data_IF_943968504298
#
_entry.id   IF_943968504298
#
_cell.length_a   1.000
_cell.length_b   1.000
_cell.length_c   1.000
_cell.angle_alpha   90.00
_cell.angle_beta   90.00
_cell.angle_gamma   90.00
#
_symmetry.space_group_name_H-M   'P 1'
#
loop_
_entity.id
_entity.type
_entity.pdbx_description
1 polymer ?
#
# COMPACT_ATOMS: atom_id res chain seq x y z
N UNK A 1 -17.00 -14.84 -25.86
CA UNK A 1 -16.87 -13.42 -25.65
C UNK A 1 -15.52 -13.28 -24.66
N UNK A 2 -14.37 -12.70 -25.73
CA UNK A 2 -13.25 -12.33 -24.51
C UNK A 2 -13.98 -11.30 -23.42
N UNK A 3 -14.25 -11.62 -22.07
CA UNK A 3 -14.08 -10.51 -21.27
C UNK A 3 -13.38 -9.19 -21.38
N UNK A 4 -13.61 -7.93 -22.04
CA UNK A 4 -12.48 -6.82 -21.46
C UNK A 4 -12.80 -6.09 -20.07
N UNK A 5 -12.01 -5.85 -19.15
CA UNK A 5 -11.69 -5.61 -18.29
C UNK A 5 -12.45 -4.36 -18.07
N UNK A 6 -12.56 -3.75 -17.25
CA UNK A 6 -13.24 -2.26 -16.90
C UNK A 6 -11.63 -1.70 -17.25
N UNK A 7 -13.00 -0.52 -18.16
CA UNK A 7 -11.46 0.42 -18.71
C UNK A 7 -10.61 1.49 -18.17
N UNK A 8 -10.47 1.46 -16.57
CA UNK A 8 -9.96 2.16 -15.48
C UNK A 8 -8.82 0.88 -15.20
N UNK A 9 -8.15 1.49 -14.46
CA UNK A 9 -6.68 0.99 -13.89
C UNK A 9 -6.66 1.99 -12.59
N UNK A 10 -5.76 1.26 -12.12
CA UNK A 10 -5.18 1.62 -10.33
C UNK A 10 -3.64 1.80 -10.66
N UNK A 11 -3.41 3.43 -10.55
CA UNK A 11 -1.64 3.44 -10.40
C UNK A 11 -1.26 2.44 -10.01
N UNK A 12 -1.25 2.67 -8.18
CA UNK A 12 -0.86 1.18 -7.25
C UNK A 12 -0.45 -0.14 -7.85
N UNK A 13 -1.39 -0.34 -8.58
CA UNK A 13 -1.92 -2.05 -9.17
C UNK A 13 -0.61 -1.97 -10.21
N UNK A 14 -0.53 -0.89 -11.00
CA UNK A 14 0.14 -0.99 -12.18
C UNK A 14 1.92 -1.22 -12.09
N UNK A 15 1.72 -0.20 -11.05
CA UNK A 15 3.39 0.06 -10.02
C UNK A 15 3.71 -1.06 -9.02
N UNK A 16 2.75 -1.61 -8.46
CA UNK A 16 3.02 -3.13 -8.02
C UNK A 16 3.53 -4.02 -9.34
N UNK A 17 2.80 -4.37 -10.40
CA UNK A 17 3.29 -5.18 -11.12
C UNK A 17 4.01 -4.80 -12.30
N UNK A 18 4.50 -3.83 -12.40
CA UNK A 18 5.60 -2.88 -13.45
C UNK A 18 7.12 -3.35 -12.33
N UNK A 19 7.12 -3.17 -10.92
CA UNK A 19 8.22 -3.70 -9.81
C UNK A 19 8.30 -5.07 -10.44
N UNK A 20 6.96 -5.89 -9.77
CA UNK A 20 7.33 -7.48 -10.11
C UNK A 20 8.02 -8.07 -11.17
N UNK A 21 7.73 -7.42 -12.53
CA UNK A 21 7.71 -7.73 -13.65
C UNK A 21 9.39 -7.36 -13.88
N UNK A 22 10.05 -6.31 -13.53
CA UNK A 22 11.15 -6.07 -13.91
C UNK A 22 11.75 -6.63 -13.13
N UNK A 23 12.07 -6.83 -11.61
CA UNK A 23 12.54 -7.56 -10.70
C UNK A 23 12.57 -9.40 -11.26
N UNK A 24 11.66 -9.88 -11.76
CA UNK A 24 11.35 -11.19 -12.43
C UNK A 24 12.37 -11.05 -13.46
N UNK A 25 12.64 -9.93 -14.38
CA UNK A 25 13.16 -10.12 -15.72
C UNK A 25 15.07 -9.76 -14.96
N UNK A 26 15.04 -9.26 -14.19
CA UNK A 26 16.63 -9.55 -13.24
C UNK A 26 16.82 -10.48 -12.66
N UNK A 27 15.77 -11.41 -12.28
CA UNK A 27 16.48 -12.35 -10.87
C UNK A 27 16.31 -13.61 -11.68
N UNK A 28 15.61 -13.82 -13.12
CA UNK A 28 15.75 -14.86 -13.61
C UNK A 28 16.43 -14.59 -14.93
N UNK A 29 16.86 -13.54 -15.33
CA UNK A 29 17.82 -13.22 -16.62
C UNK A 29 16.95 -12.82 -17.76
N UNK A 30 15.51 -12.84 -18.04
CA UNK A 30 14.52 -12.99 -18.99
C UNK A 30 14.31 -11.45 -19.37
N UNK A 31 15.06 -11.41 -20.57
CA UNK A 31 14.54 -9.60 -20.73
C UNK A 31 13.47 -9.23 -21.35
N UNK A 32 12.23 -10.51 -21.51
CA UNK A 32 11.13 -10.24 -21.66
C UNK A 32 10.05 -9.59 -20.77
N UNK A 33 10.74 -10.02 -19.21
CA UNK A 33 9.17 -9.78 -18.24
C UNK A 33 9.56 -8.20 -18.04
N UNK A 34 11.31 -7.75 -17.91
CA UNK A 34 11.64 -6.47 -17.96
C UNK A 34 10.76 -5.24 -18.97
N UNK A 35 11.06 -6.01 -19.86
CA UNK A 35 10.11 -5.43 -21.38
C UNK A 35 8.79 -4.83 -20.84
N UNK A 36 8.10 -6.09 -20.58
CA UNK A 36 6.49 -6.22 -20.31
C UNK A 36 6.47 -5.19 -18.68
N UNK A 37 7.59 -4.81 -17.82
CA UNK A 37 6.60 -4.09 -16.71
C UNK A 37 7.34 -2.68 -17.01
N UNK A 38 8.15 -2.54 -18.08
CA UNK A 38 8.45 -1.12 -18.52
C UNK A 38 7.56 -0.49 -19.30
N UNK A 39 6.70 -1.75 -20.45
CA UNK A 39 5.46 -1.47 -21.37
C UNK A 39 4.42 -0.59 -20.19
N UNK A 40 4.17 -1.63 -19.30
CA UNK A 40 3.12 -0.99 -18.04
C UNK A 40 3.31 0.47 -17.48
N UNK A 41 4.97 0.67 -16.97
CA UNK A 41 5.27 1.73 -16.66
C UNK A 41 4.74 2.90 -17.66
N UNK A 42 5.32 2.50 -19.22
CA UNK A 42 4.92 3.46 -20.05
C UNK A 42 3.45 3.77 -20.63
N UNK A 43 2.58 3.06 -19.87
CA UNK A 43 0.92 3.37 -19.77
C UNK A 43 0.50 3.81 -19.05
N UNK A 44 1.52 3.83 -17.51
CA UNK A 44 1.15 5.24 -16.62
C UNK A 44 1.60 6.72 -17.05
N UNK A 45 2.76 6.38 -17.58
CA UNK A 45 3.16 8.13 -18.00
C UNK A 45 2.04 8.40 -19.20
N UNK A 46 1.68 7.77 -20.19
CA UNK A 46 0.96 8.24 -21.02
C UNK A 46 -0.51 8.93 -20.46
N UNK A 47 -1.07 8.09 -19.48
CA UNK A 47 -2.69 8.19 -19.00
C UNK A 47 -2.23 8.90 -17.30
N UNK A 48 -2.21 8.13 -16.69
CA UNK A 48 -1.98 8.79 -15.26
C UNK A 48 -1.17 10.29 -14.78
N UNK A 49 0.32 9.98 -15.57
CA UNK A 49 0.59 11.44 -15.41
C UNK A 49 -0.16 12.57 -15.59
N UNK A 50 0.56 13.47 -14.73
CA UNK A 50 0.21 15.36 -14.52
C UNK A 50 1.16 16.08 -14.07
N UNK A 51 2.27 16.82 -15.03
CA UNK A 51 3.46 16.88 -14.77
C UNK A 51 4.10 15.75 -13.74
N UNK A 52 4.71 16.21 -12.57
CA UNK A 52 5.42 15.51 -11.57
C UNK A 52 4.82 14.56 -10.68
N UNK A 53 3.07 14.77 -11.30
CA UNK A 53 2.03 13.39 -9.84
C UNK A 53 1.65 12.50 -11.18
N UNK A 54 1.62 11.79 -10.64
CA UNK A 54 0.58 10.26 -10.80
C UNK A 54 -0.65 10.31 -10.13
N UNK A 55 -1.80 10.58 -11.45
CA UNK A 55 -3.17 10.31 -10.60
C UNK A 55 -3.40 8.68 -10.25
N UNK A 56 -4.41 8.71 -9.36
CA UNK A 56 -4.83 7.41 -9.00
C UNK A 56 -5.21 6.32 -10.18
N UNK A 57 -6.09 6.76 -11.17
CA UNK A 57 -6.51 6.13 -11.96
C UNK A 57 -6.21 6.84 -13.39
N UNK A 58 -6.58 6.28 -14.39
CA UNK A 58 -6.49 6.59 -15.82
C UNK A 58 -7.71 5.59 -16.57
N UNK A 59 -9.17 6.24 -17.30
CA UNK A 59 -9.97 5.75 -17.99
C UNK A 59 -9.37 5.76 -19.43
N UNK A 60 -9.40 4.97 -20.28
CA UNK A 60 -8.79 4.66 -20.95
C UNK A 60 -9.99 4.48 -22.52
N UNK A 61 -11.03 4.39 -21.86
CA UNK A 61 -12.11 5.03 -22.57
C UNK A 61 -12.71 6.30 -22.77
N UNK A 62 -12.82 6.43 -21.64
CA UNK A 62 -13.21 8.06 -21.63
C UNK A 62 -11.91 9.17 -21.93
N UNK A 63 -10.66 8.66 -21.89
CA UNK A 63 -9.14 9.08 -22.09
C UNK A 63 -8.98 10.44 -21.05
N UNK A 64 -9.36 10.05 -19.64
CA UNK A 64 -9.36 11.30 -18.79
C UNK A 64 -8.98 10.46 -17.22
N UNK A 65 -7.92 11.11 -16.92
CA UNK A 65 -7.42 11.02 -15.81
C UNK A 65 -8.09 11.40 -14.70
N UNK A 66 -8.07 10.37 -13.43
CA UNK A 66 -8.41 11.36 -12.08
C UNK A 66 -7.74 12.69 -11.68
N UNK A 67 -8.33 13.29 -10.56
CA UNK A 67 -7.83 14.78 -10.59
C UNK A 67 -7.29 14.66 -8.67
N UNK A 68 -7.06 13.21 -8.51
CA UNK A 68 -6.72 13.12 -7.47
C UNK A 68 -5.51 12.07 -7.06
N UNK A 69 -4.39 11.94 -6.58
CA UNK A 69 -3.62 11.04 -5.70
C UNK A 69 -3.91 10.75 -4.10
N UNK A 70 -3.54 9.02 -4.10
CA UNK A 70 -3.84 9.01 -2.66
C UNK A 70 -2.29 8.34 -2.27
N UNK A 71 -2.48 8.61 -0.59
CA UNK A 71 -0.64 8.76 -0.19
C UNK A 71 -0.09 7.00 -0.48
N UNK A 72 -1.01 6.37 -0.08
CA UNK A 72 -1.11 4.85 -0.27
C UNK A 72 -1.14 4.07 -1.39
N UNK A 73 -0.78 4.91 -3.07
CA UNK A 73 -0.86 4.54 -3.91
C UNK A 73 0.72 5.06 -4.50
N UNK A 74 1.70 5.89 -3.39
CA UNK A 74 2.78 6.18 -4.02
C UNK A 74 3.82 5.42 -3.79
N UNK A 75 3.89 4.47 -4.11
CA UNK A 75 4.66 3.13 -3.59
C UNK A 75 6.38 3.61 -4.92
N UNK A 76 7.04 4.17 -3.77
CA UNK A 76 7.85 4.71 -3.43
C UNK A 76 9.24 3.98 -4.08
N UNK A 77 9.37 2.48 -3.87
CA UNK A 77 10.05 1.69 -4.27
C UNK A 77 10.08 1.16 -5.54
N UNK A 78 9.14 0.77 -6.13
CA UNK A 78 8.84 1.09 -7.54
C UNK A 78 9.47 2.38 -8.40
N UNK A 79 8.69 3.14 -7.74
CA UNK A 79 9.24 4.33 -9.10
C UNK A 79 10.68 5.15 -8.56
N UNK A 80 11.43 4.26 -7.66
CA UNK A 80 12.79 4.55 -7.67
C UNK A 80 13.53 3.75 -8.61
N UNK A 81 12.81 2.44 -8.65
CA UNK A 81 13.46 1.30 -9.43
C UNK A 81 13.04 1.80 -11.02
N UNK A 82 11.93 2.26 -11.48
CA UNK A 82 11.53 3.23 -12.41
C UNK A 82 12.47 4.29 -13.27
N UNK A 83 12.87 5.08 -12.39
CA UNK A 83 13.69 6.33 -11.76
C UNK A 83 14.78 5.97 -12.60
N UNK A 84 15.71 5.04 -12.09
CA UNK A 84 16.75 4.29 -12.23
C UNK A 84 16.80 4.02 -13.76
N UNK A 85 15.58 2.88 -14.62
CA UNK A 85 15.43 2.48 -15.30
C UNK A 85 14.96 3.00 -16.53
N UNK A 86 14.34 4.18 -16.54
CA UNK A 86 14.15 5.17 -17.27
C UNK A 86 14.06 6.76 -16.82
N UNK A 87 15.19 7.26 -16.78
CA UNK A 87 15.03 8.71 -15.85
C UNK A 87 14.16 9.85 -16.15
N UNK A 88 14.12 10.01 -17.24
CA UNK A 88 13.60 11.12 -18.47
C UNK A 88 12.08 11.17 -17.80
N UNK A 89 11.68 9.97 -17.83
CA UNK A 89 9.80 9.79 -17.53
C UNK A 89 10.00 10.07 -16.20
N UNK A 90 10.71 9.32 -15.53
CA UNK A 90 10.20 8.54 -13.53
C UNK A 90 11.14 9.40 -12.97
N UNK A 91 12.07 10.02 -13.03
CA UNK A 91 12.93 11.15 -11.91
C UNK A 91 12.28 11.99 -11.29
N UNK A 92 11.45 12.96 -12.24
CA UNK A 92 10.42 13.75 -11.18
C UNK A 92 9.27 13.67 -10.56
N UNK A 93 8.58 12.25 -11.40
CA UNK A 93 7.66 11.66 -10.58
C UNK A 93 8.08 11.06 -9.18
N UNK A 94 9.13 10.47 -9.23
CA UNK A 94 9.57 10.15 -7.75
C UNK A 94 10.15 10.81 -6.98
N UNK A 95 10.28 11.90 -6.80
CA UNK A 95 11.12 12.96 -6.22
C UNK A 95 10.01 13.91 -5.82
N UNK A 96 8.79 14.30 -6.41
CA UNK A 96 7.58 14.20 -6.08
C UNK A 96 6.76 13.91 -5.07
N UNK A 97 6.71 12.32 -5.45
CA UNK A 97 5.93 11.25 -4.73
C UNK A 97 6.43 11.23 -3.47
N UNK A 98 7.46 10.90 -3.39
CA UNK A 98 8.87 11.24 -1.97
C UNK A 98 8.20 12.25 -1.63
N UNK A 99 8.61 13.27 -1.72
CA UNK A 99 8.20 14.99 -0.86
C UNK A 99 6.92 15.11 -0.48
N UNK A 100 5.26 14.64 -1.57
CA UNK A 100 4.04 14.37 -0.92
C UNK A 100 4.33 13.10 0.11
N UNK A 101 5.02 12.60 0.07
CA UNK A 101 4.44 11.03 0.48
C UNK A 101 4.98 11.50 2.32
N UNK A 102 6.11 12.29 2.34
CA UNK A 102 6.97 13.14 3.32
C UNK A 102 5.44 13.98 3.82
N UNK A 103 5.03 14.83 3.09
CA UNK A 103 4.05 15.78 3.47
C UNK A 103 2.68 15.23 4.22
N UNK A 104 2.53 13.95 3.83
CA UNK A 104 1.36 13.47 4.13
C UNK A 104 1.67 12.96 5.63
N UNK A 105 2.20 12.47 6.31
CA UNK A 105 3.14 11.91 7.59
C UNK A 105 2.58 13.09 8.36
N UNK A 106 1.70 12.19 9.75
CA UNK A 106 0.65 13.68 10.90
C UNK A 106 1.39 13.26 11.92
N UNK A 107 2.11 14.14 12.60
CA UNK A 107 2.41 13.79 13.68
C UNK A 107 2.01 12.71 15.00
N UNK A 108 0.54 12.22 14.41
CA UNK A 108 -0.16 10.99 15.12
C UNK A 108 0.22 9.96 14.97
N UNK A 109 1.13 9.60 13.20
CA UNK A 109 1.94 8.78 12.83
C UNK A 109 0.87 7.72 11.86
N UNK A 110 0.09 8.59 11.48
CA UNK A 110 -0.82 8.18 10.51
C UNK A 110 -0.94 9.49 9.15
N UNK A 111 -1.56 9.13 8.32
CA UNK A 111 -0.89 9.68 6.94
C UNK A 111 -2.62 10.41 6.22
N UNK A 112 -2.01 11.34 5.61
CA UNK A 112 -3.12 12.11 4.98
C UNK A 112 -3.42 11.41 3.93
N UNK A 113 -4.49 11.20 3.59
CA UNK A 113 -4.86 10.02 2.34
C UNK A 113 -5.16 10.60 1.01
N UNK A 114 -5.73 11.80 0.85
CA UNK A 114 -6.31 12.43 -0.72
C UNK A 114 -5.50 13.61 -0.93
N UNK A 115 -4.74 13.78 -1.99
CA UNK A 115 -4.47 15.23 -2.36
C UNK A 115 -4.83 15.34 -4.05
N UNK A 116 -5.58 16.79 -3.38
CA UNK A 116 -6.09 17.36 -5.44
C UNK A 116 -4.70 17.77 -5.96
N UNK A 117 -4.55 17.07 -7.16
CA UNK A 117 -3.90 18.23 -8.44
C UNK A 117 -4.08 18.95 -8.48
N UNK A 118 -5.24 19.57 -9.02
CA UNK A 118 -5.46 21.02 -9.14
C UNK A 118 -5.17 21.68 -8.55
N UNK A 119 -5.83 21.77 -6.84
CA UNK A 119 -5.05 22.91 -5.89
C UNK A 119 -4.09 22.86 -5.31
N UNK A 120 -3.29 21.80 -5.38
CA UNK A 120 -1.75 21.38 -4.93
C UNK A 120 -2.17 20.77 -3.56
N UNK A 121 -3.22 20.57 -2.88
CA UNK A 121 -3.48 20.66 -1.21
C UNK A 121 -3.72 19.20 -0.70
N UNK A 122 -3.44 18.61 0.45
CA UNK A 122 -4.14 17.45 0.49
C UNK A 122 -5.43 18.38 1.42
N UNK A 123 -6.26 17.04 1.42
CA UNK A 123 -7.63 17.18 1.72
C UNK A 123 -7.97 16.77 3.28
N UNK A 124 -8.28 17.60 4.05
CA UNK A 124 -9.05 16.96 5.21
C UNK A 124 -9.63 15.76 5.04
N UNK A 125 -9.31 14.56 6.51
CA UNK A 125 -9.99 13.64 6.61
C UNK A 125 -10.84 13.62 7.51
N UNK A 126 -12.14 13.71 7.02
CA UNK A 126 -13.44 13.86 7.84
C UNK A 126 -13.78 12.77 8.29
N UNK A 127 -13.45 11.55 7.96
CA UNK A 127 -14.40 10.07 8.08
C UNK A 127 -13.24 9.67 9.12
N UNK A 128 -11.74 9.64 9.28
CA UNK A 128 -11.36 9.04 10.00
C UNK A 128 -10.36 8.33 9.29
N UNK A 129 -9.05 8.29 9.50
CA UNK A 129 -8.20 7.73 9.23
C UNK A 129 -7.83 6.00 8.79
N UNK A 130 -7.95 5.65 7.34
CA UNK A 130 -7.70 4.25 7.43
C UNK A 130 -6.54 3.30 7.56
N UNK A 131 -6.59 2.66 8.62
CA UNK A 131 -5.20 2.55 9.10
C UNK A 131 -4.25 1.22 8.02
N UNK A 132 -5.21 0.49 7.39
CA UNK A 132 -4.38 0.08 5.68
C UNK A 132 -3.77 0.77 4.89
N UNK A 133 -3.93 1.51 4.39
CA UNK A 133 -3.53 3.16 3.80
C UNK A 133 -2.23 3.89 4.46
N UNK A 134 -2.88 4.22 5.89
CA UNK A 134 -1.76 4.72 6.53
C UNK A 134 -0.55 3.27 6.46
N UNK A 135 -0.39 2.71 7.09
CA UNK A 135 -0.08 1.81 7.03
C UNK A 135 1.07 1.60 6.09
N UNK A 136 0.41 1.29 4.77
CA UNK A 136 1.32 1.00 3.14
C UNK A 136 1.58 2.51 2.52
N UNK A 137 1.18 3.85 3.30
CA UNK A 137 2.16 4.56 2.89
C UNK A 137 3.13 5.18 3.48
N UNK A 138 3.17 4.13 4.64
CA UNK A 138 4.41 4.24 5.82
C UNK A 138 5.18 3.28 5.45
N UNK A 139 4.33 2.13 4.98
CA UNK A 139 5.91 1.28 4.61
C UNK A 139 6.74 1.28 2.63
N UNK A 140 5.83 2.07 2.46
CA UNK A 140 6.34 2.55 1.06
C UNK A 140 7.83 4.05 1.11
N UNK A 141 7.45 4.34 2.13
CA UNK A 141 8.07 5.78 3.12
C UNK A 141 9.23 5.02 3.45
N UNK A 142 9.08 4.17 4.30
CA UNK A 142 10.22 3.18 4.97
C UNK A 142 11.21 2.46 4.16
N UNK A 143 10.69 2.10 3.04
CA UNK A 143 11.33 0.56 1.74
C UNK A 143 12.19 2.12 1.10
N UNK A 144 11.69 3.68 0.85
CA UNK A 144 12.50 4.43 0.37
C UNK A 144 13.67 4.95 1.24
N UNK A 145 13.61 4.80 2.93
CA UNK A 145 14.34 5.71 3.65
C UNK A 145 13.94 6.61 4.33
N UNK A 146 13.33 7.17 3.93
CA UNK A 146 12.36 7.98 4.94
C UNK A 146 11.41 7.66 6.10
N UNK A 147 11.85 8.64 7.26
CA UNK A 147 11.70 8.36 8.60
C UNK A 147 9.76 7.77 9.22
N UNK A 148 9.99 6.76 9.69
CA UNK A 148 8.63 6.61 10.07
C UNK A 148 8.27 6.40 11.92
N UNK A 149 8.94 7.10 12.50
CA UNK A 149 8.74 7.15 13.84
C UNK A 149 7.69 7.47 14.64
N UNK A 150 6.64 8.72 14.49
CA UNK A 150 5.37 9.06 14.54
C UNK A 150 4.44 7.71 14.33
N UNK A 151 4.98 6.56 13.03
CA UNK A 151 4.55 5.99 12.69
C UNK A 151 4.33 4.47 13.89
N UNK A 152 6.05 4.47 13.92
CA UNK A 152 6.11 3.01 15.15
C UNK A 152 5.67 3.77 16.39
N UNK A 153 5.28 5.01 16.62
CA UNK A 153 4.97 5.43 17.90
C UNK A 153 3.69 5.14 18.18
N UNK A 154 3.16 5.28 17.41
CA UNK A 154 1.89 5.10 16.72
C UNK A 154 1.07 3.73 17.25
N UNK A 155 1.82 2.62 16.59
CA UNK A 155 1.41 1.03 16.57
C UNK A 155 1.50 0.96 17.77
N UNK A 156 3.07 1.33 18.53
CA UNK A 156 3.37 0.97 19.99
C UNK A 156 2.25 1.00 21.27
N UNK A 157 1.89 2.61 20.92
CA UNK A 157 0.82 3.04 21.50
C UNK A 157 -0.68 2.54 21.54
N UNK A 158 -1.14 2.02 20.37
CA UNK A 158 -2.02 1.26 20.22
C UNK A 158 -2.32 -0.29 20.42
N UNK A 159 -1.33 -0.61 20.27
CA UNK A 159 -1.11 -2.27 20.78
C UNK A 159 -0.77 -2.00 22.48
N UNK A 160 0.09 -1.15 23.17
CA UNK A 160 0.02 -0.74 24.57
C UNK A 160 -1.30 -0.94 25.47
N UNK A 161 -2.28 -0.22 24.41
CA UNK A 161 -3.70 0.08 25.06
C UNK A 161 -4.57 -0.67 25.10
N UNK A 162 -4.54 -1.28 23.68
CA UNK A 162 -6.08 -2.02 24.08
C UNK A 162 -5.47 -3.54 23.35
N UNK A 163 -4.25 -3.84 23.06
CA UNK A 163 -3.51 -5.27 22.60
C UNK A 163 -4.16 -5.58 21.58
N UNK A 164 -4.77 -4.91 20.17
CA UNK A 164 -5.30 -4.96 19.11
C UNK A 164 -5.35 -3.76 18.27
N UNK A 165 -5.10 -3.93 17.24
CA UNK A 165 -5.23 -2.91 15.99
C UNK A 165 -6.02 -2.83 15.35
N UNK A 166 -6.98 -1.39 15.59
CA UNK A 166 -8.51 -1.37 14.80
C UNK A 166 -8.69 -0.68 12.86
N UNK A 167 -9.78 -1.08 12.74
CA UNK A 167 -9.62 -0.14 10.83
C UNK A 167 -9.48 1.11 10.78
N UNK A 168 -9.97 1.71 11.43
CA UNK A 168 -10.04 3.23 11.51
C UNK A 168 -9.71 4.07 12.54
N UNK A 169 -9.36 5.45 12.70
CA UNK A 169 -8.75 6.18 14.14
C UNK A 169 -9.03 7.31 13.32
N UNK A 170 -9.58 7.92 14.65
CA UNK A 170 -9.30 9.70 14.47
C UNK A 170 -7.43 9.87 14.72
N UNK A 171 -7.69 11.52 14.80
CA UNK A 171 -6.09 11.93 14.24
C UNK A 171 -5.27 11.73 15.92
N UNK A 172 -6.55 11.83 17.00
CA UNK A 172 -5.62 11.91 18.25
C UNK A 172 -5.66 10.57 18.92
N UNK A 173 -5.81 9.69 17.97
CA UNK A 173 -5.57 8.07 17.96
C UNK A 173 -6.42 6.80 18.71
N UNK A 174 -7.85 8.23 18.61
CA UNK A 174 -9.38 7.29 19.16
C UNK A 174 -9.73 6.28 18.18
N UNK A 175 -10.24 4.83 18.58
CA UNK A 175 -10.52 3.99 17.14
C UNK A 175 -11.79 4.60 17.31
N UNK A 176 -12.54 4.38 15.45
CA UNK A 176 -13.52 4.78 15.04
C UNK A 176 -14.17 3.39 14.63
N UNK A 177 -14.17 2.24 14.88
CA UNK A 177 -14.18 0.46 14.32
C UNK A 177 -13.43 -0.12 15.24
N UNK A 178 -14.27 -1.36 15.65
CA UNK A 178 -13.65 -2.39 17.12
C UNK A 178 -13.25 -3.21 15.77
N UNK A 179 -13.33 -3.68 14.55
CA UNK A 179 -12.85 -4.80 13.73
C UNK A 179 -11.77 -4.67 13.39
N UNK A 180 -11.45 -5.90 13.42
CA UNK A 180 -9.86 -6.25 12.86
C UNK A 180 -9.55 -6.77 11.22
N UNK A 181 -8.43 -6.18 10.94
CA UNK A 181 -8.10 -6.98 10.00
C UNK A 181 -6.76 -7.74 9.47
N UNK A 182 -6.41 -8.73 9.12
CA UNK A 182 -5.62 -9.44 8.78
C UNK A 182 -4.32 -8.53 7.83
N UNK A 183 -4.46 -7.83 7.09
CA UNK A 183 -3.97 -6.86 6.10
C UNK A 183 -3.36 -5.76 7.04
N UNK A 184 -4.33 -5.01 7.95
CA UNK A 184 -3.67 -3.99 9.22
C UNK A 184 -2.42 -4.78 9.81
N UNK A 185 -2.17 -6.14 10.11
CA UNK A 185 -1.39 -6.80 11.26
C UNK A 185 0.02 -6.68 9.84
N UNK A 186 -0.30 -7.71 8.82
CA UNK A 186 0.15 -8.02 8.18
C UNK A 186 1.46 -7.13 7.45
N UNK A 187 0.56 -5.36 7.15
CA UNK A 187 1.57 -4.53 6.64
C UNK A 187 2.37 -3.89 8.06
N UNK A 188 2.00 -3.85 8.86
CA UNK A 188 2.50 -3.30 10.47
C UNK A 188 3.83 -4.39 10.48
N UNK A 189 3.29 -5.96 10.27
CA UNK A 189 4.75 -6.62 10.62
C UNK A 189 5.85 -6.14 9.17
N UNK A 190 5.53 -5.90 8.32
CA UNK A 190 6.52 -5.78 7.55
C UNK A 190 7.23 -4.47 7.95
N UNK A 191 6.78 -3.41 8.06
CA UNK A 191 6.90 -2.37 8.60
C UNK A 191 7.66 -1.73 9.54
N UNK A 192 7.47 -3.21 10.82
CA UNK A 192 8.25 -3.33 11.62
C UNK A 192 9.89 -3.94 11.79
N UNK A 193 9.65 -4.81 10.80
CA UNK A 193 10.87 -5.54 10.53
C UNK A 193 11.63 -5.09 9.20
N UNK A 194 11.93 -4.26 8.79
CA UNK A 194 12.00 -3.06 7.88
C UNK A 194 12.86 -2.50 9.42
N UNK A 195 12.25 -2.05 10.47
CA UNK A 195 13.17 -1.20 11.36
C UNK A 195 13.48 -2.04 12.43
N UNK A 196 13.59 -3.41 12.81
CA UNK A 196 13.82 -4.51 13.20
C UNK A 196 13.40 -4.36 14.97
N UNK A 197 12.12 -3.89 14.60
CA UNK A 197 11.46 -3.70 16.00
C UNK A 197 10.59 -5.24 16.48
N UNK A 198 10.81 -5.39 17.82
CA UNK A 198 10.43 -6.41 18.14
C UNK A 198 8.76 -6.43 18.21
N UNK A 199 7.97 -5.45 18.51
CA UNK A 199 6.69 -5.36 18.28
C UNK A 199 5.92 -6.26 17.07
N UNK A 200 7.14 -6.16 16.37
CA UNK A 200 6.51 -7.04 14.83
C UNK A 200 6.37 -9.08 15.23
N UNK A 201 6.65 -9.49 16.11
CA UNK A 201 6.42 -10.92 16.38
C UNK A 201 4.97 -10.90 17.15
N UNK A 202 4.90 -10.14 18.04
CA UNK A 202 3.35 -9.77 18.46
C UNK A 202 2.52 -9.88 17.67
N UNK A 203 2.23 -8.41 16.68
CA UNK A 203 1.40 -8.96 15.68
C UNK A 203 1.15 -9.62 15.14
N UNK A 204 2.66 -10.09 14.40
CA UNK A 204 2.69 -11.12 14.12
C UNK A 204 1.43 -12.85 13.99
N UNK A 205 1.97 -12.64 16.02
CA UNK A 205 1.09 -13.96 16.36
C UNK A 205 -0.35 -13.57 16.70
N UNK A 206 -0.90 -12.10 16.65
CA UNK A 206 -1.91 -11.57 16.45
C UNK A 206 -2.85 -12.15 15.47
N UNK A 207 -1.99 -11.69 14.31
CA UNK A 207 -2.35 -11.98 12.71
C UNK A 207 -2.88 -13.38 12.51
N UNK A 208 -2.13 -14.43 12.96
CA UNK A 208 -2.19 -15.84 12.82
C UNK A 208 -3.47 -16.47 13.74
N UNK A 209 -3.66 -15.58 14.67
CA UNK A 209 -4.72 -15.82 15.68
C UNK A 209 -6.08 -15.51 15.14
N UNK A 210 -6.53 -14.95 13.97
CA UNK A 210 -7.36 -14.04 12.93
C UNK A 210 -7.39 -15.67 12.04
N UNK A 211 -6.42 -16.29 11.90
CA UNK A 211 -6.85 -17.54 10.65
C UNK A 211 -7.80 -18.85 11.37
N UNK A 212 -8.50 -19.61 10.69
CA UNK A 212 -9.02 -20.60 10.90
C UNK A 212 -8.09 -21.43 11.61
N UNK A 213 -8.75 -21.67 12.77
CA UNK A 213 -7.39 -22.99 13.34
C UNK A 213 -7.92 -24.02 13.62
N UNK A 214 -9.24 -24.45 12.83
CA UNK A 214 -9.64 -25.90 12.99
C UNK A 214 -8.83 -26.79 11.72
N UNK A 215 -7.94 -27.76 11.73
CA UNK A 215 -7.07 -27.83 10.90
C UNK A 215 -8.33 -29.18 10.23
N UNK A 216 -9.08 -29.38 10.68
CA UNK A 216 -10.56 -30.05 9.80
C UNK A 216 -11.28 -29.47 8.64
N UNK A 217 -11.40 -28.24 8.82
CA UNK A 217 -11.71 -27.22 7.89
C UNK A 217 -11.09 -27.15 6.81
N UNK A 218 -12.01 -27.13 5.86
CA UNK A 218 -11.23 -27.07 4.33
C UNK A 218 -10.89 -25.78 4.56
N UNK A 219 -10.74 -24.59 4.97
CA UNK A 219 -10.43 -23.75 5.22
C UNK A 219 -9.31 -23.25 6.15
N UNK A 220 -8.87 -24.40 6.58
CA UNK A 220 -7.76 -24.26 7.83
C UNK A 220 -6.48 -22.95 7.34
N UNK A 221 -6.36 -22.28 7.90
CA UNK A 221 -5.09 -21.30 7.79
C UNK A 221 -5.01 -20.27 6.87
N UNK A 222 -6.64 -20.38 6.28
CA UNK A 222 -7.51 -18.94 5.44
C UNK A 222 -7.90 -17.69 6.42
N UNK A 223 -7.79 -16.55 6.37
CA UNK A 223 -8.70 -15.86 6.87
C UNK A 223 -10.24 -15.38 6.43
N UNK A 224 -11.05 -15.76 6.94
CA UNK A 224 -12.11 -15.44 6.86
C UNK A 224 -13.17 -15.88 8.07
N UNK A 225 -14.63 -15.03 7.79
CA UNK A 225 -16.03 -15.23 8.47
C UNK A 225 -16.09 -16.84 8.42
N UNK A 226 -15.94 -17.63 9.43
CA UNK A 226 -16.63 -19.19 8.97
C UNK A 226 -18.10 -19.38 9.01
N UNK A 227 -18.71 -18.46 9.14
CA UNK A 227 -19.90 -18.33 9.02
C UNK A 227 -20.85 -17.95 7.90
N UNK A 228 -20.28 -16.53 7.72
CA UNK A 228 -20.75 -16.62 6.23
C UNK A 228 -19.95 -16.80 5.53
N UNK A 229 -19.02 -16.69 5.47
CA UNK A 229 -18.10 -17.07 4.17
C UNK A 229 -16.73 -15.74 3.19
N UNK A 230 -17.27 -14.70 4.30
CA UNK A 230 -16.95 -13.60 3.51
C UNK A 230 -15.37 -13.87 3.87
N UNK A 231 -14.74 -13.57 2.60
CA UNK A 231 -13.12 -13.50 2.90
C UNK A 231 -12.69 -12.64 2.12
N UNK A 232 -11.69 -12.16 2.07
CA UNK A 232 -10.90 -10.83 1.09
C UNK A 232 -9.41 -10.94 1.03
N UNK A 233 -9.56 -11.72 -0.86
CA UNK A 233 -7.45 -11.88 -1.54
C UNK A 233 -6.90 -10.99 -0.77
N UNK A 234 -7.12 -9.55 -0.63
CA UNK A 234 -5.92 -8.72 -0.12
C UNK A 234 -5.43 -9.15 1.13
N UNK A 235 -6.26 -9.70 2.38
CA UNK A 235 -6.08 -9.62 3.52
C UNK A 235 -5.33 -11.34 3.55
N UNK A 236 -5.44 -12.16 2.97
CA UNK A 236 -4.72 -13.55 2.55
C UNK A 236 -3.14 -12.96 1.82
N UNK A 237 -3.39 -12.84 0.85
CA UNK A 237 -2.39 -12.00 0.15
C UNK A 237 -1.07 -11.75 0.82
N UNK A 238 -1.88 -10.63 1.89
CA UNK A 238 -0.54 -9.69 2.43
C UNK A 238 0.10 -10.64 3.93
N UNK A 239 -0.99 -11.12 3.98
CA UNK A 239 -0.45 -12.41 5.25
C UNK A 239 0.57 -13.33 4.62
N UNK A 240 0.23 -13.51 3.54
CA UNK A 240 0.98 -14.30 2.97
C UNK A 240 2.66 -14.00 2.71
N UNK A 241 2.66 -12.59 2.54
CA UNK A 241 4.19 -12.33 2.22
C UNK A 241 4.46 -12.22 3.82
N UNK A 242 3.89 -12.06 4.51
CA UNK A 242 4.51 -12.07 6.39
C UNK A 242 5.14 -13.61 6.05
N UNK A 243 4.50 -14.50 5.95
CA UNK A 243 5.13 -15.77 6.35
C UNK A 243 6.07 -16.35 5.37
N UNK A 244 6.66 -15.57 4.39
CA UNK A 244 7.78 -15.94 3.34
C UNK A 244 8.74 -14.97 3.94
N UNK A 245 8.43 -14.09 4.78
CA UNK A 245 9.99 -13.14 5.51
C UNK A 245 10.33 -13.70 6.95
#
# INVERSE_FOLDING_TARGET
>A
MKKKGPPVNASIDDLRIAHALIQAGQKWGNPEYKKLGMSVAEGLIQGNASGPYLADYYNWEDKKKGDKLTSSYLDLKAMRLLAEEKPADWKKVYESSRTLLQEAQLPSGLYRKTYKLDSKQWLPDGQGYNLIDSLLAALHASEDGLSVEPTLSFLQKAWNKDGVLYGTYKEDGQTLTENESPAVYAIAVRLLRLQQDPLAEELKKRMGQLSVQDSNSPYYGGFLDTNTLECYSFDQLQALLVERE
#
